data_IF_148618138107
#
_entry.id   IF_148618138107
#
_cell.length_a   1.000
_cell.length_b   1.000
_cell.length_c   1.000
_cell.angle_alpha   90.00
_cell.angle_beta   90.00
_cell.angle_gamma   90.00
#
_symmetry.space_group_name_H-M   'P 1'
#
loop_
_entity.id
_entity.type
_entity.pdbx_description
1 polymer ?
#
# COMPACT_ATOMS: atom_id res chain seq x y z
N UNK A 1 3.05 -33.82 -7.30
CA UNK A 1 1.55 -33.12 -8.07
C UNK A 1 0.98 -32.67 -7.31
N UNK A 2 0.69 -31.16 -7.73
CA UNK A 2 0.17 -29.90 -6.95
C UNK A 2 -0.84 -30.20 -7.18
N UNK A 3 -2.15 -30.11 -6.09
CA UNK A 3 -3.25 -29.52 -6.43
C UNK A 3 -3.85 -28.21 -6.81
N UNK A 4 -4.05 -28.37 -8.09
CA UNK A 4 -4.48 -27.01 -8.88
C UNK A 4 -5.94 -26.63 -7.45
N UNK A 5 -6.13 -25.30 -7.56
CA UNK A 5 -7.61 -25.10 -7.12
C UNK A 5 -8.59 -25.81 -8.06
N UNK A 6 -9.39 -26.34 -7.30
CA UNK A 6 -10.58 -27.36 -7.38
C UNK A 6 -11.75 -26.03 -8.52
N UNK A 7 -11.90 -25.81 -9.99
CA UNK A 7 -13.08 -25.11 -10.48
C UNK A 7 -13.44 -26.05 -11.75
N UNK A 8 -14.53 -25.52 -11.75
CA UNK A 8 -15.31 -26.63 -12.93
C UNK A 8 -15.39 -26.46 -14.09
N UNK A 9 -14.81 -26.01 -15.12
CA UNK A 9 -14.31 -25.41 -15.83
C UNK A 9 -13.26 -25.05 -16.93
N UNK A 10 -13.43 -25.13 -17.75
CA UNK A 10 -11.84 -24.68 -19.21
C UNK A 10 -11.78 -23.03 -19.29
N UNK A 11 -10.86 -23.13 -18.31
CA UNK A 11 -10.30 -21.82 -18.17
C UNK A 11 -8.82 -21.94 -18.59
N UNK A 12 -8.29 -21.19 -19.83
CA UNK A 12 -6.85 -21.30 -20.24
C UNK A 12 -5.98 -20.49 -18.92
N UNK A 13 -5.27 -21.29 -17.81
CA UNK A 13 -4.56 -20.39 -16.90
C UNK A 13 -3.33 -20.34 -17.40
N UNK A 14 -3.16 -18.66 -18.07
CA UNK A 14 -1.43 -18.31 -18.59
C UNK A 14 -0.95 -17.64 -17.59
N UNK A 15 -0.27 -18.83 -16.53
CA UNK A 15 0.41 -18.51 -15.59
C UNK A 15 2.12 -17.95 -15.70
N UNK A 16 2.14 -16.93 -16.55
CA UNK A 16 3.40 -16.16 -16.36
C UNK A 16 3.94 -15.63 -15.12
N UNK A 17 4.31 -17.09 -14.55
CA UNK A 17 4.68 -16.89 -13.01
C UNK A 17 5.83 -17.62 -12.80
N UNK A 18 6.78 -17.19 -11.50
CA UNK A 18 8.16 -17.93 -11.01
C UNK A 18 6.70 -19.34 -10.37
N UNK A 19 6.85 -20.30 -10.31
CA UNK A 19 6.67 -21.34 -10.07
C UNK A 19 6.45 -22.24 -8.80
N UNK A 20 7.39 -21.13 -7.79
CA UNK A 20 7.58 -21.47 -6.57
C UNK A 20 6.84 -20.06 -5.77
N UNK A 21 5.78 -19.25 -6.33
CA UNK A 21 5.66 -18.05 -5.90
C UNK A 21 4.30 -18.70 -5.22
N UNK A 22 4.00 -19.74 -5.33
CA UNK A 22 2.78 -19.94 -4.35
C UNK A 22 3.34 -20.89 -2.54
N UNK A 23 4.59 -21.38 -2.95
CA UNK A 23 5.14 -22.04 -1.84
C UNK A 23 5.44 -20.81 -0.85
N UNK A 24 5.22 -19.58 -1.22
CA UNK A 24 5.91 -18.36 -0.23
C UNK A 24 4.95 -17.01 -0.47
N UNK A 25 4.22 -16.99 -1.07
CA UNK A 25 2.80 -16.08 -0.98
C UNK A 25 1.41 -16.79 -1.17
N UNK A 26 0.32 -15.46 -1.05
CA UNK A 26 -1.16 -16.30 -1.21
C UNK A 26 -0.94 -15.59 -2.49
N UNK A 27 -1.74 -16.59 -3.10
CA UNK A 27 -1.86 -16.66 -4.67
C UNK A 27 -3.42 -16.82 -5.04
N UNK A 28 -4.37 -16.26 -5.43
CA UNK A 28 -5.38 -16.40 -5.53
C UNK A 28 -5.51 -15.86 -7.53
N UNK A 29 -6.72 -16.83 -8.26
CA UNK A 29 -7.14 -16.97 -9.45
C UNK A 29 -8.24 -15.67 -9.44
N UNK A 30 -7.90 -15.14 -10.30
CA UNK A 30 -9.34 -13.88 -10.57
C UNK A 30 -9.67 -13.95 -12.30
N UNK A 31 -10.78 -14.43 -12.78
CA UNK A 31 -11.11 -14.31 -14.36
C UNK A 31 -10.81 -12.21 -15.15
N UNK A 32 -10.20 -12.01 -15.67
CA UNK A 32 -10.27 -11.48 -16.53
C UNK A 32 -11.55 -11.07 -17.34
N UNK A 33 -12.44 -10.26 -17.13
CA UNK A 33 -13.50 -9.79 -17.99
C UNK A 33 -14.26 -10.93 -18.68
N UNK A 34 -14.86 -11.74 -18.17
CA UNK A 34 -15.72 -12.97 -18.47
C UNK A 34 -14.92 -13.61 -19.53
N UNK A 35 -13.69 -13.42 -19.97
CA UNK A 35 -13.14 -14.52 -20.70
C UNK A 35 -12.26 -15.54 -19.99
N UNK A 36 -12.01 -16.43 -20.80
CA UNK A 36 -11.62 -17.91 -20.20
C UNK A 36 -10.21 -18.16 -19.91
N UNK A 37 -9.61 -16.65 -19.18
CA UNK A 37 -8.17 -16.22 -18.83
C UNK A 37 -8.24 -15.86 -17.10
N UNK A 38 -7.30 -16.99 -16.27
CA UNK A 38 -7.13 -16.68 -14.90
C UNK A 38 -6.02 -16.17 -15.03
N UNK A 39 -5.99 -14.77 -14.00
CA UNK A 39 -4.64 -14.08 -13.60
C UNK A 39 -4.86 -14.66 -11.98
N UNK A 40 -3.60 -14.80 -12.13
CA UNK A 40 -2.87 -14.98 -10.52
C UNK A 40 -2.56 -13.53 -9.94
N UNK A 41 -3.26 -13.24 -8.72
CA UNK A 41 -3.37 -12.42 -8.14
C UNK A 41 -2.27 -12.90 -6.66
N UNK A 42 -1.08 -12.35 -5.84
CA UNK A 42 -0.33 -11.92 -5.13
C UNK A 42 -1.02 -11.47 -3.71
N UNK A 43 -1.75 -11.53 -2.62
CA UNK A 43 -2.50 -10.75 -1.79
C UNK A 43 -1.86 -10.62 -0.75
N UNK A 44 -0.74 -11.09 -0.56
CA UNK A 44 0.46 -10.87 0.65
C UNK A 44 1.52 -10.15 0.35
N UNK A 45 1.62 -9.46 -0.76
CA UNK A 45 3.22 -8.96 -1.47
C UNK A 45 3.87 -7.83 -0.68
N UNK A 46 2.93 -7.28 0.15
CA UNK A 46 3.77 -6.33 1.72
C UNK A 46 3.01 -6.52 2.66
N UNK A 47 3.78 -6.02 3.23
CA UNK A 47 3.13 -6.37 5.30
C UNK A 47 2.20 -5.28 5.09
N UNK A 48 1.58 -4.44 4.68
CA UNK A 48 0.52 -4.02 4.43
C UNK A 48 -1.04 -4.65 3.84
N UNK A 49 -0.52 -5.05 2.93
CA UNK A 49 -1.44 -6.15 2.25
C UNK A 49 -1.85 -7.21 2.99
N UNK A 50 -0.94 -8.07 4.08
CA UNK A 50 -1.01 -8.94 5.02
C UNK A 50 -2.29 -8.52 6.39
N UNK A 51 -1.87 -7.26 6.44
CA UNK A 51 -2.60 -6.56 7.98
C UNK A 51 -3.75 -6.02 7.69
N UNK A 52 -4.17 -6.30 5.98
CA UNK A 52 -5.44 -5.96 5.71
C UNK A 52 -6.49 -6.92 5.37
N UNK A 53 -5.84 -8.04 5.03
CA UNK A 53 -6.63 -9.50 5.12
C UNK A 53 -6.49 -10.01 6.34
N UNK A 54 -5.66 -10.02 7.13
CA UNK A 54 -5.94 -10.02 8.59
C UNK A 54 -6.82 -9.33 9.42
N UNK A 55 -7.76 -8.35 8.99
CA UNK A 55 -8.55 -7.45 9.34
C UNK A 55 -7.75 -6.46 10.06
N UNK A 56 -6.51 -5.94 10.30
CA UNK A 56 -5.45 -5.37 11.39
C UNK A 56 -5.41 -3.41 10.76
N UNK A 57 -5.67 -3.74 9.27
CA UNK A 57 -5.85 -2.00 8.87
C UNK A 57 -7.40 -2.31 8.08
N UNK A 58 -8.21 -0.77 8.25
CA UNK A 58 -8.82 -0.90 7.21
C UNK A 58 -8.40 -0.63 5.60
N UNK A 59 -9.90 -0.42 5.50
CA UNK A 59 -9.38 0.03 2.84
C UNK A 59 -8.88 1.37 3.34
N UNK A 60 -9.48 2.22 4.06
CA UNK A 60 -8.62 3.43 3.83
C UNK A 60 -7.40 3.77 4.38
N UNK A 61 -7.17 2.98 5.28
CA UNK A 61 -5.79 2.75 5.73
C UNK A 61 -4.48 2.27 4.94
N UNK A 62 -4.82 1.10 4.70
CA UNK A 62 -4.37 0.34 3.42
C UNK A 62 -4.56 1.07 2.39
N UNK A 63 -4.98 1.59 1.50
CA UNK A 63 -4.70 2.52 0.91
C UNK A 63 -3.57 3.82 0.78
N UNK A 64 -3.98 4.44 2.12
CA UNK A 64 -3.01 5.30 2.31
C UNK A 64 -1.93 5.04 2.59
N UNK A 65 -1.48 3.38 3.42
CA UNK A 65 -0.46 2.62 3.01
C UNK A 65 0.23 2.76 1.74
N UNK A 66 -0.50 2.26 0.90
CA UNK A 66 -0.21 1.58 -0.68
C UNK A 66 0.04 2.95 -1.31
N UNK A 67 -0.44 4.64 -0.88
CA UNK A 67 0.01 5.45 -1.14
C UNK A 67 1.47 6.13 -0.61
N UNK A 68 1.70 6.48 0.78
CA UNK A 68 2.63 6.01 0.84
C UNK A 68 4.10 5.34 0.20
N UNK A 69 3.94 4.30 0.78
CA UNK A 69 4.73 3.05 -0.43
C UNK A 69 5.47 3.55 -1.51
N UNK A 70 4.02 4.15 -2.58
CA UNK A 70 4.13 4.71 -3.77
C UNK A 70 5.29 6.25 -3.54
N UNK A 71 5.29 7.13 -2.43
CA UNK A 71 6.12 8.05 -2.39
C UNK A 71 7.58 7.51 -2.06
N UNK A 72 7.68 6.48 -1.22
CA UNK A 72 8.91 6.04 -0.43
C UNK A 72 9.54 5.51 -1.75
N UNK A 73 8.94 4.61 -3.16
CA UNK A 73 9.48 4.51 -4.37
C UNK A 73 9.68 5.28 -4.93
N UNK A 74 8.99 6.73 -5.04
CA UNK A 74 9.38 8.00 -6.11
C UNK A 74 10.55 8.87 -5.88
N UNK A 75 10.57 8.55 -4.40
CA UNK A 75 11.98 9.68 -3.52
C UNK A 75 13.29 8.89 -3.58
N UNK A 76 13.55 7.46 -4.31
CA UNK A 76 14.49 6.82 -4.65
C UNK A 76 15.03 6.19 -3.15
N UNK A 77 14.23 5.61 -2.35
CA UNK A 77 14.71 5.67 -0.98
C UNK A 77 15.44 4.28 -1.33
N UNK A 78 14.81 3.20 -2.03
CA UNK A 78 15.45 1.55 -2.23
C UNK A 78 16.45 2.10 -3.04
N UNK A 79 17.66 1.98 -2.84
CA UNK A 79 18.66 1.71 -3.33
C UNK A 79 19.12 0.29 -4.39
N UNK A 80 18.31 -0.53 -4.00
CA UNK A 80 17.97 -2.03 -4.95
C UNK A 80 16.54 -1.81 -4.83
N UNK A 81 15.45 -2.35 -5.89
CA UNK A 81 14.38 -2.38 -5.44
C UNK A 81 14.34 -3.54 -4.84
N UNK A 82 13.24 -4.12 -3.88
CA UNK A 82 13.32 -5.60 -3.62
C UNK A 82 12.82 -6.46 -4.66
N UNK A 83 13.09 -7.59 -5.15
CA UNK A 83 12.93 -8.19 -6.10
C UNK A 83 11.49 -8.82 -6.21
N UNK A 84 10.95 -8.05 -5.65
CA UNK A 84 9.16 -8.35 -5.14
C UNK A 84 8.29 -7.51 -5.70
N UNK A 85 9.30 -6.23 -6.32
CA UNK A 85 8.94 -4.73 -6.40
C UNK A 85 9.53 -4.31 -7.57
N UNK A 86 10.34 -4.79 -7.84
CA UNK A 86 11.00 -4.66 -9.67
C UNK A 86 10.00 -4.41 -10.58
N UNK A 87 9.02 -4.80 -10.55
CA UNK A 87 7.62 -5.17 -11.80
C UNK A 87 6.80 -3.97 -11.47
N UNK A 88 6.53 -3.37 -10.57
CA UNK A 88 5.15 -2.62 -9.62
C UNK A 88 5.49 -1.62 -10.09
N UNK A 89 6.85 -0.91 -10.12
CA UNK A 89 7.57 0.63 -10.51
C UNK A 89 7.61 0.97 -12.01
N UNK A 90 6.73 0.93 -13.07
CA UNK A 90 7.05 1.66 -14.13
C UNK A 90 8.07 2.82 -13.93
N UNK A 91 8.61 2.94 -13.69
CA UNK A 91 9.21 4.38 -13.50
C UNK A 91 9.39 5.05 -14.56
N UNK A 92 8.11 5.65 -15.12
CA UNK A 92 7.57 7.21 -15.48
C UNK A 92 8.45 7.81 -15.37
N UNK A 93 9.31 8.68 -15.44
CA UNK A 93 10.61 9.77 -15.02
C UNK A 93 9.26 10.65 -14.71
N UNK A 94 9.47 10.94 -13.31
CA UNK A 94 9.01 12.24 -12.92
C UNK A 94 9.56 13.59 -13.12
N UNK A 95 8.93 14.04 -14.23
CA UNK A 95 9.83 15.35 -14.79
C UNK A 95 9.41 16.77 -13.77
N UNK A 96 10.12 16.61 -12.66
CA UNK A 96 9.73 17.84 -11.75
C UNK A 96 11.19 18.39 -11.22
N UNK A 97 11.64 19.59 -11.75
CA UNK A 97 12.56 20.21 -10.98
C UNK A 97 13.15 19.66 -9.99
N UNK A 98 12.88 19.05 -8.99
CA UNK A 98 12.87 18.85 -7.25
C UNK A 98 13.09 17.76 -7.02
N UNK A 99 14.66 17.89 -6.30
CA UNK A 99 15.24 16.86 -5.55
C UNK A 99 14.14 15.78 -5.46
N UNK A 100 14.44 14.29 -6.02
CA UNK A 100 13.07 13.08 -5.45
C UNK A 100 13.18 12.89 -4.01
N UNK A 101 14.65 13.31 -2.96
CA UNK A 101 14.61 13.47 -1.76
C UNK A 101 13.94 14.45 -0.97
N UNK A 102 13.51 15.04 -1.97
CA UNK A 102 12.62 16.22 -0.68
C UNK A 102 11.06 15.33 -0.73
N UNK A 103 10.52 14.80 -1.88
CA UNK A 103 9.42 14.59 -1.82
C UNK A 103 8.67 13.84 -0.36
N UNK A 104 9.97 13.24 0.58
CA UNK A 104 9.66 12.67 1.79
C UNK A 104 9.29 13.75 2.82
N UNK A 105 10.09 14.96 2.54
CA UNK A 105 10.48 15.32 3.38
C UNK A 105 8.88 15.90 4.44
N UNK A 106 7.90 16.69 3.12
CA UNK A 106 6.74 16.84 3.31
C UNK A 106 5.53 15.74 4.22
N UNK A 107 6.02 14.71 4.12
CA UNK A 107 5.03 13.17 5.27
C UNK A 107 6.22 13.10 6.09
N UNK A 108 6.89 13.06 6.05
CA UNK A 108 7.70 13.00 7.23
C UNK A 108 7.37 13.70 8.21
N UNK A 109 7.64 15.09 7.61
CA UNK A 109 7.57 16.19 8.67
C UNK A 109 5.72 16.13 9.29
N UNK A 110 4.83 15.18 8.79
CA UNK A 110 3.25 15.45 9.02
C UNK A 110 3.72 14.08 10.19
N UNK A 111 3.98 13.17 10.20
CA UNK A 111 4.05 12.20 10.59
C UNK A 111 4.73 12.18 11.63
N UNK A 112 5.49 12.57 12.13
CA UNK A 112 6.61 13.37 13.27
C UNK A 112 6.04 14.23 13.74
N UNK A 113 4.87 15.32 13.33
CA UNK A 113 4.23 15.95 14.03
C UNK A 113 2.81 15.62 14.74
N UNK A 114 2.10 14.42 14.05
CA UNK A 114 1.04 13.95 14.74
C UNK A 114 1.17 12.16 15.63
N UNK A 115 2.37 11.88 15.35
CA UNK A 115 2.97 10.36 15.94
C UNK A 115 3.59 10.53 16.75
N UNK A 116 5.00 11.42 16.12
CA UNK A 116 6.08 10.90 17.27
C UNK A 116 7.29 10.99 16.03
N UNK A 117 8.32 10.71 16.74
CA UNK A 117 9.57 10.42 15.68
C UNK A 117 9.63 8.92 15.49
N UNK A 118 9.45 8.37 16.71
CA UNK A 118 10.07 7.65 17.22
C UNK A 118 8.58 5.95 16.51
N UNK A 119 7.33 6.34 16.67
CA UNK A 119 6.52 5.60 15.50
C UNK A 119 7.15 6.49 13.78
N UNK A 120 7.32 7.12 13.75
CA UNK A 120 7.75 7.32 12.28
C UNK A 120 8.86 6.93 11.93
N UNK A 121 9.74 6.16 12.41
CA UNK A 121 11.32 5.39 12.34
C UNK A 121 10.32 4.32 12.41
N UNK A 122 9.65 3.70 12.98
CA UNK A 122 8.71 2.19 13.02
C UNK A 122 8.07 1.94 12.06
N UNK A 123 7.44 2.79 11.73
CA UNK A 123 6.55 2.54 10.25
C UNK A 123 7.40 2.77 9.10
N UNK A 124 8.50 3.56 8.89
CA UNK A 124 9.30 3.90 8.17
C UNK A 124 10.55 1.99 7.68
N UNK A 125 10.92 1.83 8.96
CA UNK A 125 11.16 0.42 8.80
C UNK A 125 10.35 -0.46 8.37
N UNK A 126 8.81 -0.75 8.77
CA UNK A 126 8.37 -1.41 8.58
C UNK A 126 7.47 -1.44 7.04
N UNK A 127 7.55 -0.25 5.92
CA UNK A 127 7.73 0.39 5.18
C UNK A 127 8.76 -0.30 4.03
N UNK A 128 9.95 -0.25 4.60
CA UNK A 128 10.76 -0.01 3.78
C UNK A 128 11.60 -1.60 4.14
N UNK A 129 11.38 -1.87 4.92
CA UNK A 129 12.17 -3.43 5.44
C UNK A 129 11.32 -4.72 4.85
N UNK A 130 9.52 -4.12 4.46
CA UNK A 130 8.41 -5.28 4.67
C UNK A 130 8.57 -6.56 5.30
N UNK A 131 8.80 -6.45 6.62
CA UNK A 131 9.06 -7.47 7.56
C UNK A 131 7.71 -8.84 7.22
N UNK A 132 7.73 -10.36 7.66
CA UNK A 132 7.33 -10.97 7.23
C UNK A 132 5.64 -11.07 8.60
N UNK A 133 6.07 -10.60 9.72
CA UNK A 133 5.38 -10.36 10.64
C UNK A 133 5.78 -9.01 11.57
N UNK A 134 4.91 -8.69 12.25
CA UNK A 134 4.78 -6.92 13.30
C UNK A 134 3.95 -7.33 14.39
N UNK A 135 4.63 -6.82 15.75
CA UNK A 135 4.34 -6.76 16.94
C UNK A 135 3.31 -5.93 16.78
N UNK A 136 2.75 -5.73 17.97
CA UNK A 136 1.84 -5.32 18.63
C UNK A 136 2.07 -3.50 18.52
N UNK A 137 3.09 -3.38 19.58
CA UNK A 137 3.43 -2.17 19.35
C UNK A 137 3.88 -1.15 17.80
N UNK A 138 4.36 -2.27 17.11
CA UNK A 138 4.89 -1.66 15.72
C UNK A 138 3.17 -1.55 14.73
N UNK A 139 2.07 -2.26 15.20
CA UNK A 139 0.85 -2.25 14.62
C UNK A 139 0.63 -0.77 14.94
N UNK A 140 0.32 -0.64 16.02
CA UNK A 140 -0.26 0.32 17.25
C UNK A 140 0.44 1.93 16.27
N UNK A 141 1.87 1.66 15.91
CA UNK A 141 2.45 2.55 15.69
C UNK A 141 2.26 2.82 13.95
N UNK A 142 1.87 1.71 12.92
CA UNK A 142 1.35 1.61 11.66
C UNK A 142 0.17 2.56 11.40
N UNK A 143 -0.76 1.74 12.38
CA UNK A 143 -2.15 2.38 12.67
C UNK A 143 -2.38 4.39 12.91
N UNK A 144 -1.25 4.53 13.59
CA UNK A 144 -1.01 5.88 14.06
C UNK A 144 -0.62 6.31 12.69
N UNK A 145 0.10 6.32 12.29
CA UNK A 145 0.93 7.08 10.97
C UNK A 145 0.06 6.89 9.89
N UNK A 146 -0.83 5.98 9.57
CA UNK A 146 -2.07 5.38 8.78
C UNK A 146 -2.91 6.37 8.75
N UNK A 147 -3.40 6.53 10.00
CA UNK A 147 -4.55 7.69 10.51
C UNK A 147 -3.62 9.24 9.97
N UNK A 148 -2.87 9.62 10.46
CA UNK A 148 -2.38 11.06 10.60
C UNK A 148 -2.14 11.21 8.89
N UNK A 149 -1.79 10.48 8.16
CA UNK A 149 -1.58 10.70 6.48
C UNK A 149 -2.79 10.39 5.54
N UNK A 150 -3.92 9.67 6.79
CA UNK A 150 -5.27 9.66 5.97
C UNK A 150 -5.81 11.30 6.26
N UNK A 151 -5.33 12.01 7.64
CA UNK A 151 -6.56 12.86 7.47
C UNK A 151 -5.32 13.96 7.06
N UNK A 152 -4.35 14.14 6.15
CA UNK A 152 -3.07 14.37 5.59
C UNK A 152 -3.98 14.68 3.82
N UNK A 153 -3.98 13.29 4.10
CA UNK A 153 -4.23 13.31 1.90
C UNK A 153 -5.76 13.43 2.24
N UNK A 154 -6.43 13.14 2.71
CA UNK A 154 -8.12 13.09 2.78
C UNK A 154 -8.95 14.32 3.26
N UNK A 155 -8.82 14.28 4.47
CA UNK A 155 -9.14 15.73 5.23
C UNK A 155 -8.34 16.76 5.15
N UNK A 156 -7.34 16.82 4.89
CA UNK A 156 -6.92 18.83 4.75
C UNK A 156 -8.34 19.50 4.94
N UNK A 157 -8.14 20.30 5.21
CA UNK A 157 -9.74 21.26 5.21
C UNK A 157 -9.38 22.17 3.58
N UNK A 158 -8.73 22.00 2.66
CA UNK A 158 -8.77 22.37 1.37
C UNK A 158 -9.30 21.18 0.54
N UNK A 159 -9.68 20.22 0.70
CA UNK A 159 -10.25 19.22 -0.25
C UNK A 159 -11.49 19.23 -0.28
N UNK A 160 -11.95 19.10 -2.05
CA UNK A 160 -13.38 19.80 -2.12
C UNK A 160 -13.96 19.08 -1.46
N UNK A 161 -14.31 18.15 -0.82
CA UNK A 161 -15.03 17.20 -0.30
C UNK A 161 -15.13 17.89 1.41
N UNK A 162 -14.36 18.26 2.05
CA UNK A 162 -14.32 18.82 3.30
C UNK A 162 -14.93 19.87 3.70
N UNK A 163 -14.49 21.07 1.84
CA UNK A 163 -15.30 22.39 1.80
C UNK A 163 -16.98 21.87 1.82
N UNK A 164 -17.40 21.15 0.84
CA UNK A 164 -18.18 20.66 0.99
C UNK A 164 -19.02 20.71 2.16
N UNK A 165 -18.48 19.61 2.97
CA UNK A 165 -19.30 19.39 4.02
C UNK A 165 -19.12 20.53 4.99
N UNK A 166 -18.47 21.54 5.12
CA UNK A 166 -18.42 22.91 5.66
C UNK A 166 -20.04 23.68 5.12
N UNK A 167 -19.95 23.52 4.62
CA UNK A 167 -20.74 24.47 3.19
C UNK A 167 -22.47 24.06 4.04
N UNK A 168 -22.61 22.33 4.00
CA UNK A 168 -23.53 22.16 4.61
C UNK A 168 -23.67 22.38 5.93
N UNK A 169 -23.24 22.45 7.17
CA UNK A 169 -22.92 22.77 8.52
C UNK A 169 -23.23 24.01 8.16
N UNK A 170 -22.63 25.10 8.15
CA UNK A 170 -23.10 26.66 7.79
C UNK A 170 -24.60 27.01 7.37
N UNK A 171 -24.99 26.50 6.56
CA UNK A 171 -26.72 26.47 5.92
C UNK A 171 -27.62 26.20 6.77
N UNK A 172 -27.56 25.42 7.90
CA UNK A 172 -28.58 24.67 8.75
C UNK A 172 -28.22 25.30 10.05
N UNK A 173 -27.65 27.01 10.00
CA UNK A 173 -28.30 27.75 11.14
C UNK A 173 -29.01 29.07 10.54
#
# INVERSE_FOLDING_TARGET
MTSIGSFDGVTFVNDIGNPYLHERQDVHIRNVDNSKVGRAIVFDQHIIDKLYTKEKLDEKQHNVCDKYLSVIARSGAFAKAPSSMEKIFDQSQVSGDGSRACILSQVHRIIIRECGRDSEKVFWKVMTVNPKEIDQPQLDSVVACANALLQYWYVNQQSPISLFQKAFVDHSQ
#
